data_IF_303758816654
#
_entry.id   IF_303758816654
#
_cell.length_a   1.000
_cell.length_b   1.000
_cell.length_c   1.000
_cell.angle_alpha   90.00
_cell.angle_beta   90.00
_cell.angle_gamma   90.00
#
_symmetry.space_group_name_H-M   'P 1'
#
loop_
_entity.id
_entity.type
_entity.pdbx_description
1 polymer ?
#
# COMPACT_ATOMS: atom_id res chain seq x y z
N UNK A 1 41.53 -0.34 42.21
CA UNK A 1 41.07 -1.73 41.44
C UNK A 1 40.24 -0.76 40.75
N UNK A 2 40.49 -0.94 39.21
CA UNK A 2 39.48 -0.22 38.22
C UNK A 2 39.25 -1.25 37.08
N UNK A 3 37.77 -1.15 37.33
CA UNK A 3 37.14 -1.95 36.32
C UNK A 3 36.53 -1.31 35.15
N UNK A 4 37.23 -1.78 34.06
CA UNK A 4 37.05 -1.33 32.64
C UNK A 4 35.62 -1.66 32.02
N UNK A 5 35.00 -0.57 31.44
CA UNK A 5 33.73 -0.56 30.65
C UNK A 5 34.36 -1.91 29.47
N UNK A 6 32.66 -3.05 29.81
CA UNK A 6 32.34 -3.62 28.75
C UNK A 6 32.32 -2.75 27.46
N UNK A 7 32.91 -3.66 26.36
CA UNK A 7 32.63 -2.76 24.99
C UNK A 7 31.55 -3.89 24.04
N UNK A 8 31.54 -3.36 22.98
CA UNK A 8 30.45 -4.34 22.31
C UNK A 8 30.12 -5.35 21.83
N UNK A 9 31.58 -5.82 21.93
CA UNK A 9 32.14 -7.47 21.84
C UNK A 9 31.42 -8.44 22.63
N UNK A 10 30.54 -7.70 23.83
CA UNK A 10 29.91 -8.33 25.39
C UNK A 10 28.51 -8.72 25.10
N UNK A 11 27.67 -8.42 24.08
CA UNK A 11 26.67 -8.89 23.50
C UNK A 11 26.55 -10.09 22.97
N UNK A 12 27.04 -11.33 23.58
CA UNK A 12 26.65 -12.34 23.81
C UNK A 12 25.27 -13.03 23.81
N UNK A 13 24.72 -12.80 22.26
CA UNK A 13 23.53 -13.44 22.64
C UNK A 13 23.16 -14.92 22.66
N UNK A 14 22.32 -15.47 23.96
CA UNK A 14 23.17 -17.45 23.83
C UNK A 14 22.27 -17.68 23.23
N UNK A 15 22.31 -17.71 21.94
CA UNK A 15 22.44 -19.12 21.08
C UNK A 15 22.90 -20.03 21.63
N UNK A 16 22.21 -21.16 21.73
CA UNK A 16 23.00 -22.46 22.62
C UNK A 16 22.69 -22.92 20.49
N UNK A 17 23.97 -23.50 20.25
CA UNK A 17 24.08 -24.76 18.99
C UNK A 17 23.43 -25.90 19.92
N UNK A 18 22.83 -26.61 19.68
CA UNK A 18 22.16 -28.02 19.88
C UNK A 18 22.85 -29.21 18.86
N UNK A 19 23.77 -29.91 19.53
CA UNK A 19 24.66 -30.85 18.97
C UNK A 19 23.88 -32.23 18.69
N UNK A 20 23.78 -33.16 17.53
CA UNK A 20 23.09 -33.80 17.49
C UNK A 20 23.12 -34.99 19.02
N UNK A 21 23.69 -34.81 19.73
CA UNK A 21 24.06 -35.89 20.93
C UNK A 21 23.07 -35.15 22.03
N UNK A 22 22.54 -33.52 21.91
CA UNK A 22 21.84 -33.02 22.92
C UNK A 22 20.16 -33.75 22.24
N UNK A 23 19.70 -33.82 21.03
CA UNK A 23 18.77 -34.72 20.79
C UNK A 23 18.38 -35.74 21.38
N UNK A 24 19.72 -36.45 21.06
CA UNK A 24 19.18 -38.35 21.38
C UNK A 24 19.27 -38.45 23.22
N UNK A 25 19.56 -37.33 23.95
CA UNK A 25 19.60 -37.48 25.28
C UNK A 25 18.15 -36.93 25.59
N UNK A 26 17.96 -36.38 25.11
CA UNK A 26 15.99 -35.20 25.13
C UNK A 26 15.34 -35.94 24.91
N UNK A 27 15.50 -37.29 23.74
CA UNK A 27 14.80 -37.92 22.98
C UNK A 27 14.98 -39.47 24.27
N UNK A 28 16.06 -39.53 24.85
CA UNK A 28 16.16 -40.92 25.79
C UNK A 28 15.79 -40.38 27.20
N UNK A 29 15.82 -39.10 27.99
CA UNK A 29 15.13 -38.62 28.66
C UNK A 29 13.53 -38.17 28.81
N UNK A 30 12.73 -38.81 27.95
CA UNK A 30 11.43 -38.84 27.00
C UNK A 30 10.86 -40.37 26.92
N UNK A 31 12.18 -41.26 27.12
CA UNK A 31 11.38 -42.63 26.78
C UNK A 31 11.01 -42.85 27.89
N UNK A 32 11.29 -42.42 29.14
CA UNK A 32 10.89 -43.00 30.28
C UNK A 32 9.48 -42.61 30.48
N UNK A 33 9.06 -41.43 29.87
CA UNK A 33 7.39 -41.27 30.11
C UNK A 33 6.66 -41.85 28.88
N UNK A 34 6.32 -43.16 28.78
CA UNK A 34 5.07 -43.35 28.25
C UNK A 34 4.45 -44.27 28.91
N UNK A 35 3.26 -44.03 29.22
CA UNK A 35 2.25 -44.25 29.77
C UNK A 35 0.65 -42.76 29.18
N UNK A 36 0.58 -43.88 28.17
CA UNK A 36 -0.60 -43.14 27.99
C UNK A 36 -0.69 -41.84 26.90
N UNK A 37 -1.68 -42.25 25.59
CA UNK A 37 -2.07 -40.82 24.93
C UNK A 37 -1.55 -40.78 23.24
N UNK A 38 -1.86 -41.47 22.49
CA UNK A 38 -2.17 -40.76 21.11
C UNK A 38 -2.60 -39.78 20.47
N UNK A 39 -2.01 -39.64 19.29
CA UNK A 39 -2.25 -38.42 18.28
C UNK A 39 -1.79 -37.28 18.64
N UNK A 40 -0.27 -37.04 18.60
CA UNK A 40 0.48 -36.11 18.97
C UNK A 40 0.86 -35.45 17.51
N UNK A 41 0.07 -34.12 17.26
CA UNK A 41 1.00 -33.32 16.05
C UNK A 41 2.49 -32.92 16.12
N UNK A 42 3.33 -33.00 14.67
CA UNK A 42 4.40 -32.42 15.05
C UNK A 42 4.02 -30.53 15.36
N UNK A 43 4.10 -30.42 16.67
CA UNK A 43 4.56 -28.99 16.80
C UNK A 43 5.90 -28.73 16.32
N UNK A 44 6.15 -27.74 14.86
CA UNK A 44 7.23 -27.60 14.63
C UNK A 44 7.16 -26.46 15.02
N UNK A 45 7.11 -25.61 16.05
CA UNK A 45 7.21 -24.03 16.79
C UNK A 45 8.53 -23.32 16.33
N UNK A 46 9.92 -24.26 15.92
CA UNK A 46 10.99 -23.58 15.01
C UNK A 46 11.65 -23.86 13.88
N UNK A 47 12.03 -22.94 13.46
CA UNK A 47 12.63 -22.99 11.78
C UNK A 47 14.10 -22.69 12.25
N UNK A 48 14.99 -23.47 11.77
CA UNK A 48 16.59 -23.65 11.37
C UNK A 48 17.13 -23.23 10.21
N UNK A 49 18.46 -23.19 10.51
CA UNK A 49 19.07 -22.77 9.52
C UNK A 49 20.83 -23.60 9.72
N UNK A 50 21.45 -23.84 8.64
CA UNK A 50 22.58 -24.51 8.91
C UNK A 50 23.56 -23.34 8.20
N UNK A 51 24.63 -23.28 9.18
CA UNK A 51 26.08 -22.53 9.29
C UNK A 51 27.09 -23.19 9.60
N UNK A 52 28.16 -23.72 8.79
CA UNK A 52 29.41 -24.19 9.07
C UNK A 52 28.97 -25.60 9.50
N UNK A 53 27.92 -26.49 9.29
CA UNK A 53 27.86 -27.70 9.78
C UNK A 53 26.80 -27.58 10.95
N UNK A 54 26.44 -26.24 12.02
CA UNK A 54 25.89 -26.26 13.02
C UNK A 54 24.13 -25.56 12.25
N UNK A 55 23.19 -26.51 13.20
CA UNK A 55 22.21 -26.65 13.17
C UNK A 55 21.72 -24.88 14.03
N UNK A 56 21.04 -23.78 14.01
CA UNK A 56 20.87 -22.52 14.21
C UNK A 56 19.40 -22.94 14.49
N UNK A 57 18.95 -22.33 15.78
CA UNK A 57 16.99 -22.46 15.82
C UNK A 57 16.94 -20.92 16.11
N UNK A 58 15.96 -20.55 15.52
CA UNK A 58 15.88 -19.23 15.41
C UNK A 58 14.06 -19.40 16.64
N UNK A 59 13.83 -18.56 17.71
CA UNK A 59 12.88 -18.72 18.64
C UNK A 59 11.57 -17.70 16.83
N UNK A 60 10.34 -17.68 17.55
CA UNK A 60 9.64 -16.85 16.76
C UNK A 60 10.10 -15.19 16.59
N UNK A 61 10.57 -15.24 18.15
CA UNK A 61 10.77 -13.57 18.07
C UNK A 61 11.94 -12.90 16.78
N UNK A 62 12.88 -13.69 17.27
CA UNK A 62 13.85 -13.54 15.78
C UNK A 62 13.21 -13.58 14.13
N UNK A 63 12.79 -14.57 13.77
CA UNK A 63 12.04 -14.64 12.73
C UNK A 63 11.20 -13.00 12.67
N UNK A 64 10.11 -12.73 13.84
CA UNK A 64 9.60 -11.79 13.78
C UNK A 64 10.39 -10.56 13.46
N UNK A 65 11.31 -10.32 13.99
CA UNK A 65 12.11 -9.10 13.97
C UNK A 65 12.86 -8.92 12.60
N UNK A 66 13.51 -10.41 12.19
CA UNK A 66 14.01 -10.43 10.51
C UNK A 66 13.23 -10.32 9.22
N UNK A 67 11.32 -10.70 9.59
CA UNK A 67 10.39 -10.29 9.00
C UNK A 67 9.91 -9.16 8.73
N UNK A 68 10.00 -8.47 10.04
CA UNK A 68 9.46 -7.14 10.01
C UNK A 68 10.72 -5.89 9.42
N UNK A 69 11.92 -6.56 9.66
CA UNK A 69 13.08 -6.03 9.11
C UNK A 69 13.34 -6.12 7.06
N UNK A 70 12.46 -6.91 6.81
CA UNK A 70 12.43 -7.29 5.48
C UNK A 70 11.12 -7.14 5.37
N UNK A 71 10.53 -7.17 5.54
CA UNK A 71 9.46 -7.27 4.72
C UNK A 71 7.87 -5.92 5.27
N UNK A 72 8.38 -4.70 6.63
CA UNK A 72 7.16 -3.29 6.30
C UNK A 72 8.40 -2.42 6.60
N UNK A 73 8.00 -1.41 5.64
CA UNK A 73 8.76 -0.02 5.55
C UNK A 73 7.38 0.61 6.69
N UNK A 74 8.28 1.18 7.63
CA UNK A 74 7.58 2.59 8.29
C UNK A 74 7.87 3.88 7.62
N UNK A 75 7.19 4.32 7.65
CA UNK A 75 6.66 6.13 7.41
C UNK A 75 6.80 6.10 6.14
N UNK A 76 6.25 5.19 5.46
CA UNK A 76 6.69 5.27 3.56
C UNK A 76 5.40 4.52 3.14
N UNK A 77 4.91 4.77 1.96
CA UNK A 77 3.77 4.06 0.96
C UNK A 77 4.40 3.03 -0.02
N UNK A 78 3.82 1.68 0.20
CA UNK A 78 4.50 1.08 -0.41
C UNK A 78 3.66 1.45 -2.15
N UNK A 79 3.69 1.62 -3.33
CA UNK A 79 3.38 2.04 -4.58
C UNK A 79 3.39 0.04 -5.21
N UNK A 80 2.63 -0.37 -5.17
CA UNK A 80 2.94 -2.06 -5.79
C UNK A 80 2.66 -1.92 -7.18
N UNK A 81 4.00 -2.30 -7.88
CA UNK A 81 3.84 -2.60 -9.33
C UNK A 81 4.03 -3.84 -9.84
N UNK A 82 2.34 -4.25 -9.91
CA UNK A 82 2.32 -5.80 -10.66
C UNK A 82 2.38 -5.51 -11.82
N UNK A 83 3.10 -5.52 -12.98
CA UNK A 83 4.01 -6.35 -13.83
C UNK A 83 3.69 -7.38 -14.05
N UNK A 84 2.10 -7.37 -15.26
CA UNK A 84 1.74 -9.12 -15.33
C UNK A 84 2.09 -8.88 -17.15
N UNK A 85 3.24 -8.19 -17.46
CA UNK A 85 3.64 -8.00 -18.83
C UNK A 85 3.94 -9.65 -19.33
N UNK A 86 2.89 -10.34 -20.07
CA UNK A 86 3.50 -11.61 -20.91
C UNK A 86 4.07 -11.40 -21.88
N UNK A 87 4.45 -9.92 -22.08
CA UNK A 87 5.58 -10.10 -23.47
C UNK A 87 6.51 -10.09 -23.18
N UNK A 88 7.35 -11.85 -23.61
CA UNK A 88 9.00 -11.46 -23.13
C UNK A 88 10.20 -10.79 -23.40
N UNK A 89 9.47 -9.64 -23.94
CA UNK A 89 10.86 -8.53 -24.21
C UNK A 89 10.71 -7.36 -23.37
N UNK A 90 9.40 -7.17 -22.58
CA UNK A 90 9.14 -6.43 -21.31
C UNK A 90 8.86 -6.50 -20.15
N UNK A 91 8.93 -7.93 -20.17
CA UNK A 91 9.57 -8.47 -18.50
C UNK A 91 10.82 -7.81 -17.92
N UNK A 92 10.83 -5.82 -18.06
CA UNK A 92 11.13 -5.20 -16.67
C UNK A 92 11.62 -6.33 -15.33
N UNK A 93 13.04 -6.35 -15.23
CA UNK A 93 12.71 -7.22 -13.99
C UNK A 93 11.94 -6.75 -12.97
N UNK A 94 10.78 -8.13 -12.11
CA UNK A 94 9.64 -7.75 -11.65
C UNK A 94 10.65 -7.24 -9.96
N UNK A 95 10.14 -6.13 -9.60
CA UNK A 95 10.82 -5.50 -8.62
C UNK A 95 10.63 -4.06 -8.43
N UNK A 96 9.55 -3.55 -9.17
CA UNK A 96 9.67 -2.31 -9.43
C UNK A 96 8.53 -1.20 -8.36
N UNK A 97 8.29 -1.85 -7.35
CA UNK A 97 7.39 -0.73 -6.51
C UNK A 97 8.47 0.45 -6.57
N UNK A 98 7.57 1.37 -6.11
CA UNK A 98 7.65 3.02 -5.41
C UNK A 98 7.93 3.60 -4.15
N UNK A 99 8.75 3.73 -3.72
CA UNK A 99 8.57 4.40 -1.64
C UNK A 99 8.23 6.07 -2.20
N UNK A 100 6.98 6.33 -1.19
CA UNK A 100 6.20 7.74 -1.60
C UNK A 100 6.39 8.27 -3.28
N UNK A 101 5.76 7.45 -3.99
CA UNK A 101 5.76 7.55 -5.92
C UNK A 101 7.69 7.71 -6.66
N UNK A 102 8.97 7.62 -5.28
CA UNK A 102 10.27 7.82 -6.40
C UNK A 102 10.48 6.14 -6.52
N UNK A 103 10.90 5.92 -7.68
CA UNK A 103 11.65 4.79 -7.93
C UNK A 103 13.19 4.37 -7.38
N UNK A 104 13.38 3.69 -7.27
CA UNK A 104 14.40 3.28 -6.28
C UNK A 104 15.35 2.91 -7.88
N UNK A 105 16.48 4.10 -8.09
CA UNK A 105 17.61 4.62 -8.96
C UNK A 105 18.58 2.88 -8.58
N UNK A 106 18.18 2.10 -9.12
CA UNK A 106 19.84 1.31 -8.34
C UNK A 106 20.90 2.22 -8.72
N UNK A 107 22.30 1.99 -7.59
CA UNK A 107 23.01 3.33 -7.91
C UNK A 107 23.57 2.22 -9.24
N UNK A 108 24.02 3.44 -9.82
CA UNK A 108 24.72 3.11 -10.80
C UNK A 108 26.14 2.63 -10.73
N UNK A 109 26.17 1.48 -9.96
CA UNK A 109 27.46 0.51 -9.43
C UNK A 109 28.55 -0.02 -10.36
N UNK A 110 28.51 0.36 -11.71
CA UNK A 110 29.54 0.15 -13.10
C UNK A 110 30.02 1.08 -13.48
N UNK A 111 29.65 2.59 -13.45
CA UNK A 111 30.79 3.59 -14.11
C UNK A 111 30.74 4.82 -13.61
N UNK A 112 30.94 5.33 -12.44
CA UNK A 112 31.66 6.48 -11.41
C UNK A 112 32.57 6.31 -10.29
N UNK A 113 33.30 6.73 -10.40
CA UNK A 113 34.48 6.09 -9.36
C UNK A 113 33.81 7.80 -8.97
N UNK A 114 33.52 8.52 -9.18
CA UNK A 114 33.79 10.28 -8.64
C UNK A 114 31.74 11.05 -8.20
N UNK A 115 31.16 10.51 -7.91
CA UNK A 115 29.64 10.87 -8.05
C UNK A 115 29.50 10.36 -6.67
N UNK A 116 29.04 11.73 -5.70
CA UNK A 116 28.37 11.74 -4.46
C UNK A 116 27.30 11.56 -4.34
N UNK A 117 26.24 10.41 -5.14
CA UNK A 117 24.99 9.95 -5.58
C UNK A 117 24.67 9.90 -4.06
N UNK A 118 23.62 10.18 -3.85
CA UNK A 118 23.31 10.01 -2.22
C UNK A 118 22.39 8.50 -2.43
N UNK A 119 23.01 7.75 -1.88
CA UNK A 119 22.74 6.34 -1.79
C UNK A 119 21.63 6.18 -1.08
N UNK A 120 20.51 5.23 -1.77
CA UNK A 120 18.90 5.09 -1.69
C UNK A 120 19.04 4.84 -0.42
N UNK A 121 18.04 5.99 0.40
CA UNK A 121 17.15 5.44 1.71
C UNK A 121 18.47 4.66 3.07
N UNK A 122 19.30 5.17 3.11
CA UNK A 122 20.05 5.22 4.44
C UNK A 122 19.02 6.11 5.31
N UNK A 123 18.29 5.05 6.25
CA UNK A 123 17.72 5.40 7.87
C UNK A 123 18.82 5.88 8.71
N UNK A 124 18.86 7.13 9.10
CA UNK A 124 19.89 7.35 10.28
C UNK A 124 19.15 6.84 11.24
N UNK A 125 19.81 6.04 12.08
CA UNK A 125 18.90 5.41 13.16
C UNK A 125 19.84 6.20 14.11
N UNK A 126 19.65 7.26 15.35
CA UNK A 126 19.54 7.86 16.46
C UNK A 126 20.04 6.95 17.65
N UNK A 127 21.02 6.10 17.74
CA UNK A 127 21.39 5.99 19.35
C UNK A 127 21.73 7.31 20.33
N UNK A 128 21.34 6.83 21.26
CA UNK A 128 21.56 7.75 22.50
C UNK A 128 23.13 7.03 23.67
N UNK A 129 23.77 8.04 23.66
CA UNK A 129 24.81 7.35 24.19
C UNK A 129 25.55 8.25 25.18
N UNK A 130 26.45 7.90 26.48
CA UNK A 130 26.86 8.67 27.35
C UNK A 130 28.12 8.34 27.39
N UNK A 131 29.21 9.12 27.50
CA UNK A 131 30.69 9.15 27.80
C UNK A 131 30.48 10.25 29.35
N UNK A 132 32.29 10.32 29.61
CA UNK A 132 32.29 11.30 30.94
C UNK A 132 32.55 12.64 30.62
N UNK A 133 31.69 13.42 29.27
CA UNK A 133 31.63 14.50 28.79
C UNK A 133 30.09 14.69 28.63
N UNK A 134 29.56 13.62 28.75
CA UNK A 134 28.22 13.77 28.49
C UNK A 134 27.18 12.94 27.99
N UNK A 135 25.54 13.34 27.80
CA UNK A 135 24.92 12.52 26.65
C UNK A 135 25.26 12.91 25.30
N UNK A 136 25.18 12.06 24.39
CA UNK A 136 25.40 12.44 22.91
C UNK A 136 24.50 11.48 22.07
N UNK A 137 24.38 11.39 20.36
CA UNK A 137 23.83 10.73 19.47
C UNK A 137 24.92 9.95 19.30
N UNK A 138 24.61 8.98 18.48
CA UNK A 138 25.44 8.37 17.62
C UNK A 138 24.94 8.15 16.24
N UNK A 139 24.86 8.54 14.97
CA UNK A 139 24.09 8.72 13.98
C UNK A 139 24.35 7.22 13.32
N UNK A 140 23.91 6.21 12.93
CA UNK A 140 24.15 4.93 12.35
C UNK A 140 23.50 5.19 11.10
N UNK A 141 23.84 5.16 9.82
CA UNK A 141 23.73 5.16 8.75
C UNK A 141 23.90 3.83 7.97
N UNK A 142 22.25 3.61 8.38
CA UNK A 142 21.93 1.91 7.69
C UNK A 142 21.11 1.78 6.75
N UNK A 143 21.74 0.98 5.86
CA UNK A 143 21.66 0.31 4.67
C UNK A 143 20.89 -0.40 4.73
N UNK A 144 18.81 -0.23 4.21
CA UNK A 144 18.14 -1.07 4.16
C UNK A 144 17.72 -1.70 2.90
N UNK A 145 18.26 -3.09 2.43
CA UNK A 145 17.65 -3.50 1.10
C UNK A 145 15.74 -3.39 1.14
N UNK A 146 15.81 -3.11 -0.04
CA UNK A 146 14.16 -1.92 0.30
C UNK A 146 13.11 -2.94 0.43
N UNK A 147 13.17 -3.77 0.31
CA UNK A 147 11.93 -4.52 0.88
C UNK A 147 12.47 -6.41 -0.34
N UNK A 148 12.39 -7.58 0.31
CA UNK A 148 12.57 -8.81 -0.36
C UNK A 148 11.33 -9.96 0.03
N UNK A 149 11.06 -9.61 -0.51
CA UNK A 149 9.48 -10.50 -0.28
C UNK A 149 10.11 -11.69 -1.11
N UNK A 150 11.07 -12.34 -1.52
CA UNK A 150 11.60 -13.76 -2.40
C UNK A 150 11.97 -14.40 -0.94
N UNK A 151 11.90 -13.71 -0.04
CA UNK A 151 12.41 -14.31 1.36
C UNK A 151 10.67 -15.27 1.81
N UNK A 152 9.43 -14.57 1.38
CA UNK A 152 8.34 -15.68 1.44
C UNK A 152 7.71 -17.12 0.65
N UNK A 153 9.44 -17.05 -0.33
CA UNK A 153 9.23 -18.68 -0.87
C UNK A 153 10.19 -19.64 -0.27
N UNK A 154 10.63 -19.31 0.79
CA UNK A 154 11.70 -19.82 1.57
C UNK A 154 11.29 -21.68 2.41
N UNK A 155 10.57 -20.96 2.99
CA UNK A 155 9.46 -22.00 3.59
C UNK A 155 8.09 -21.47 3.60
N UNK A 156 6.99 -22.44 4.28
CA UNK A 156 5.43 -22.50 4.63
C UNK A 156 5.31 -21.55 6.11
N UNK A 157 5.92 -21.26 6.59
CA UNK A 157 5.96 -20.37 8.43
C UNK A 157 6.54 -19.69 8.03
N UNK A 158 7.63 -19.08 7.41
CA UNK A 158 8.12 -17.90 6.89
C UNK A 158 7.09 -17.23 6.09
N UNK A 159 6.52 -18.18 4.85
CA UNK A 159 5.41 -17.48 3.97
C UNK A 159 4.12 -16.67 4.42
N UNK A 160 3.86 -17.83 5.92
CA UNK A 160 2.75 -17.37 6.73
C UNK A 160 2.60 -16.25 7.51
N UNK A 161 3.49 -16.23 8.48
CA UNK A 161 4.09 -14.92 8.77
C UNK A 161 4.54 -13.71 8.20
N UNK A 162 5.61 -13.83 7.38
CA UNK A 162 5.63 -12.68 6.26
C UNK A 162 4.84 -12.11 5.18
N UNK A 163 3.87 -13.14 4.94
CA UNK A 163 2.55 -12.74 4.17
C UNK A 163 1.90 -11.21 4.84
N UNK A 164 1.42 -11.87 6.48
CA UNK A 164 0.77 -11.65 7.19
C UNK A 164 1.64 -10.11 7.54
N UNK A 165 2.80 -10.14 8.21
CA UNK A 165 3.64 -8.87 8.27
C UNK A 165 3.85 -7.95 7.16
N UNK A 166 3.88 -8.55 5.57
CA UNK A 166 3.78 -7.73 4.18
C UNK A 166 2.31 -6.75 4.04
N UNK A 167 1.38 -7.90 4.39
CA UNK A 167 -0.07 -6.72 3.94
C UNK A 167 -0.93 -6.17 5.07
N UNK A 168 -0.30 -6.63 6.49
CA UNK A 168 -1.17 -6.40 7.57
C UNK A 168 -0.41 -4.92 8.28
N UNK A 169 1.08 -4.73 7.98
CA UNK A 169 1.98 -3.74 8.61
C UNK A 169 2.69 -2.63 7.51
N UNK A 170 2.07 -2.60 6.33
CA UNK A 170 2.53 -1.56 5.33
C UNK A 170 1.31 -1.02 4.85
N UNK A 171 1.36 0.56 4.26
CA UNK A 171 0.66 1.05 3.63
C UNK A 171 0.59 0.99 2.16
N UNK A 172 -0.22 0.68 1.37
CA UNK A 172 -0.20 0.47 0.03
C UNK A 172 -0.92 1.73 -0.82
N UNK A 173 0.00 2.38 -1.41
CA UNK A 173 -0.47 3.61 -2.24
C UNK A 173 -1.13 3.02 -3.91
N UNK A 174 -2.06 3.71 -4.38
CA UNK A 174 -2.13 3.76 -5.93
C UNK A 174 -2.83 4.78 -6.04
N UNK A 175 -2.23 5.75 -7.57
CA UNK A 175 -2.37 6.92 -8.00
C UNK A 175 -3.50 6.55 -9.17
N UNK A 176 -3.87 7.91 -9.64
CA UNK A 176 -5.32 7.38 -10.80
C UNK A 176 -4.02 8.38 -12.07
N UNK A 177 -2.54 8.89 -11.97
CA UNK A 177 -2.26 9.39 -12.93
C UNK A 177 -2.15 7.72 -13.95
N UNK A 178 -2.71 8.63 -15.31
CA UNK A 178 -2.34 6.99 -16.19
C UNK A 178 -1.15 6.98 -16.35
N UNK A 179 -0.83 5.35 -16.54
CA UNK A 179 0.75 5.43 -17.48
C UNK A 179 0.73 5.24 -19.15
N UNK A 180 0.44 6.59 -19.64
CA UNK A 180 0.44 6.99 -20.71
C UNK A 180 -0.07 6.02 -21.52
N UNK A 181 -0.68 5.89 -22.67
CA UNK A 181 -0.65 4.89 -23.52
C UNK A 181 0.79 4.35 -24.23
N UNK A 182 1.34 5.40 -24.52
CA UNK A 182 2.72 5.33 -24.89
C UNK A 182 3.77 4.52 -24.00
N UNK A 183 3.48 4.41 -22.68
CA UNK A 183 4.19 3.66 -21.55
C UNK A 183 3.38 2.42 -21.23
N UNK A 184 2.08 2.12 -21.64
CA UNK A 184 1.56 0.99 -21.30
C UNK A 184 2.30 0.24 -22.40
N UNK A 185 3.10 -1.01 -21.55
CA UNK A 185 3.64 -2.20 -22.57
C UNK A 185 2.10 -3.07 -23.08
N UNK A 186 2.67 -2.75 -24.34
CA UNK A 186 1.39 -3.71 -24.81
C UNK A 186 1.23 -5.32 -24.46
N UNK A 187 0.07 -5.64 -24.45
CA UNK A 187 -0.13 -7.18 -23.67
C UNK A 187 -0.38 -7.82 -24.69
N UNK A 188 -0.97 -9.34 -24.56
CA UNK A 188 -1.73 -10.58 -24.97
C UNK A 188 -2.66 -10.70 -24.37
N UNK A 189 -3.60 -10.56 -24.52
CA UNK A 189 -5.27 -10.69 -24.26
C UNK A 189 -5.91 -11.48 -25.19
N UNK A 190 -6.75 -12.35 -24.79
CA UNK A 190 -7.54 -13.54 -25.63
C UNK A 190 -6.90 -13.62 -27.14
N UNK A 191 -5.41 -14.23 -26.59
CA UNK A 191 -4.43 -14.48 -27.71
C UNK A 191 -3.96 -13.62 -29.17
N UNK A 192 -4.40 -12.67 -28.54
CA UNK A 192 -3.77 -11.37 -29.97
C UNK A 192 -3.17 -10.18 -28.69
N UNK A 193 -2.58 -9.52 -29.43
CA UNK A 193 -1.21 -8.42 -28.99
C UNK A 193 -2.37 -7.04 -29.38
N UNK A 194 -2.73 -6.78 -28.13
CA UNK A 194 -3.32 -5.23 -28.28
C UNK A 194 -2.19 -4.20 -27.94
N UNK A 195 -1.69 -3.14 -28.98
CA UNK A 195 -0.72 -2.41 -28.35
C UNK A 195 -1.70 -1.38 -29.29
N UNK A 196 -1.57 -0.35 -27.92
CA UNK A 196 -1.59 1.48 -28.26
C UNK A 196 -2.90 2.32 -28.11
N UNK A 197 -4.37 1.54 -27.94
CA UNK A 197 -5.51 2.46 -27.54
C UNK A 197 -6.21 1.74 -26.34
N UNK A 198 -5.73 1.86 -25.29
CA UNK A 198 -7.05 1.35 -24.35
C UNK A 198 -7.17 2.32 -23.70
N UNK A 199 -8.24 2.19 -23.97
CA UNK A 199 -9.71 2.93 -22.86
C UNK A 199 -9.52 1.76 -21.23
N UNK A 200 -8.49 2.99 -20.83
CA UNK A 200 -7.94 2.30 -19.26
C UNK A 200 -9.11 2.53 -18.56
N UNK A 201 -10.43 3.12 -18.71
CA UNK A 201 -11.67 3.18 -17.36
C UNK A 201 -12.69 3.34 -18.46
N UNK A 202 -14.30 2.68 -18.01
CA UNK A 202 -15.40 2.53 -18.44
C UNK A 202 -16.04 3.85 -18.56
N UNK A 203 -15.62 5.26 -17.93
CA UNK A 203 -16.29 6.57 -17.32
C UNK A 203 -16.11 7.51 -18.62
N UNK A 204 -16.06 7.26 -19.74
CA UNK A 204 -16.21 7.98 -21.23
C UNK A 204 -17.62 8.70 -20.76
N UNK A 205 -17.68 10.20 -21.31
CA UNK A 205 -19.31 10.20 -21.50
C UNK A 205 -20.04 9.47 -22.49
N UNK A 206 -19.45 9.18 -22.79
CA UNK A 206 -19.82 7.95 -24.16
C UNK A 206 -20.29 6.60 -23.45
N UNK A 207 -19.69 6.11 -22.66
CA UNK A 207 -20.66 4.76 -21.33
C UNK A 207 -21.22 5.01 -20.70
N UNK A 208 -21.47 6.28 -19.93
CA UNK A 208 -22.80 6.76 -19.43
C UNK A 208 -24.12 6.81 -20.09
N UNK A 209 -23.79 7.52 -21.06
CA UNK A 209 -24.58 7.57 -22.44
C UNK A 209 -24.99 6.36 -23.02
N UNK A 210 -24.33 5.17 -23.15
CA UNK A 210 -24.39 4.25 -23.65
C UNK A 210 -25.09 3.15 -22.71
N UNK A 211 -25.59 3.39 -21.65
CA UNK A 211 -26.52 2.28 -20.70
C UNK A 211 -25.22 1.81 -20.19
N UNK A 212 -24.07 1.44 -20.02
CA UNK A 212 -22.89 0.74 -19.29
C UNK A 212 -23.48 1.06 -17.91
N UNK A 213 -23.63 -0.23 -17.51
CA UNK A 213 -23.94 -0.40 -15.71
C UNK A 213 -22.57 -0.24 -15.28
N UNK A 214 -22.60 0.62 -14.05
CA UNK A 214 -21.27 0.27 -13.47
C UNK A 214 -21.54 -0.95 -12.38
N UNK A 215 -22.47 -1.58 -12.24
CA UNK A 215 -22.44 -2.45 -11.64
C UNK A 215 -22.01 -4.02 -12.24
N UNK A 216 -21.85 -3.72 -13.65
CA UNK A 216 -21.57 -4.78 -14.53
C UNK A 216 -19.93 -4.24 -14.69
N UNK A 217 -19.38 -3.59 -14.18
CA UNK A 217 -18.41 -3.32 -14.23
C UNK A 217 -17.09 -3.85 -13.22
N UNK A 218 -18.29 -3.13 -11.55
CA UNK A 218 -18.23 -3.78 -10.32
C UNK A 218 -18.07 -5.24 -10.39
N UNK A 219 -19.18 -5.92 -10.93
CA UNK A 219 -19.56 -7.67 -11.08
C UNK A 219 -18.04 -8.42 -11.58
N UNK A 220 -17.80 -7.64 -12.96
CA UNK A 220 -16.69 -8.11 -13.67
C UNK A 220 -15.40 -8.27 -12.94
N UNK A 221 -15.07 -7.19 -12.01
CA UNK A 221 -13.96 -6.65 -11.29
C UNK A 221 -13.87 -8.02 -9.94
N UNK A 222 -15.48 -8.04 -9.46
CA UNK A 222 -15.35 -8.85 -8.92
C UNK A 222 -14.95 -10.20 -9.12
N UNK A 223 -15.67 -10.92 -10.09
CA UNK A 223 -15.36 -12.26 -10.57
C UNK A 223 -14.27 -12.65 -11.34
N UNK A 224 -12.92 -11.51 -11.54
CA UNK A 224 -12.11 -11.99 -11.91
C UNK A 224 -11.13 -11.43 -10.59
N UNK A 225 -11.40 -11.10 -9.42
CA UNK A 225 -10.31 -11.24 -8.27
C UNK A 225 -11.20 -12.41 -7.13
N UNK A 226 -12.18 -13.01 -7.43
CA UNK A 226 -12.51 -14.05 -6.55
C UNK A 226 -12.09 -15.02 -7.32
N UNK A 227 -12.28 -15.45 -8.58
CA UNK A 227 -11.69 -15.96 -9.42
C UNK A 227 -10.60 -16.66 -9.94
N UNK A 228 -9.80 -15.32 -9.43
CA UNK A 228 -8.45 -15.15 -10.04
C UNK A 228 -8.29 -15.47 -11.37
N UNK A 229 -9.04 -15.34 -12.38
CA UNK A 229 -8.93 -15.00 -13.86
C UNK A 229 -7.59 -14.65 -14.61
N UNK A 230 -7.21 -15.71 -15.72
CA UNK A 230 -6.02 -15.25 -15.90
C UNK A 230 -5.88 -14.12 -16.49
N UNK A 231 -4.11 -13.22 -16.73
CA UNK A 231 -3.87 -11.87 -17.44
C UNK A 231 -4.40 -12.00 -18.29
N UNK A 232 -4.63 -13.33 -19.39
CA UNK A 232 -5.39 -13.37 -20.75
C UNK A 232 -6.46 -13.21 -20.65
N UNK A 233 -7.75 -13.20 -20.14
CA UNK A 233 -8.87 -13.10 -19.86
C UNK A 233 -9.68 -11.95 -19.06
N UNK A 234 -8.47 -11.18 -18.90
CA UNK A 234 -9.18 -9.88 -17.80
C UNK A 234 -9.48 -9.04 -19.19
N UNK A 235 -10.58 -7.99 -18.92
CA UNK A 235 -11.14 -6.86 -19.88
C UNK A 235 -9.85 -5.98 -19.70
N UNK A 236 -9.66 -5.33 -20.53
CA UNK A 236 -8.66 -4.25 -20.86
C UNK A 236 -8.62 -2.71 -19.65
N UNK A 237 -9.69 -2.49 -19.33
CA UNK A 237 -9.71 -2.06 -18.09
C UNK A 237 -9.05 -2.43 -17.00
N UNK A 238 -9.76 -3.44 -16.53
CA UNK A 238 -9.08 -4.66 -15.19
C UNK A 238 -7.88 -4.91 -15.83
N UNK A 239 -7.46 -4.90 -16.69
CA UNK A 239 -5.62 -5.45 -16.71
C UNK A 239 -4.78 -3.91 -17.05
N UNK A 240 -5.16 -3.02 -17.10
CA UNK A 240 -4.53 -1.84 -16.22
C UNK A 240 -4.81 -1.03 -15.34
N UNK A 241 -5.88 -1.54 -14.92
CA UNK A 241 -6.10 -0.39 -13.54
C UNK A 241 -5.44 -1.04 -12.17
N UNK A 242 -4.73 -0.17 -11.91
CA UNK A 242 -3.34 -0.39 -10.68
C UNK A 242 -4.08 -1.04 -9.76
N UNK A 243 -4.69 -0.94 -9.08
CA UNK A 243 -5.25 -1.35 -7.91
C UNK A 243 -6.37 -2.92 -8.29
N UNK A 244 -7.01 -2.81 -8.96
CA UNK A 244 -7.84 -4.00 -9.28
C UNK A 244 -7.19 -5.24 -9.63
N UNK A 245 -5.60 -4.71 -10.55
CA UNK A 245 -4.44 -6.02 -10.63
C UNK A 245 -4.29 -6.14 -9.44
N UNK A 246 -3.64 -5.29 -8.52
CA UNK A 246 -2.82 -5.61 -7.32
C UNK A 246 -3.70 -6.55 -6.23
N UNK A 247 -5.47 -6.35 -5.91
CA UNK A 247 -6.29 -7.09 -5.17
C UNK A 247 -6.29 -8.19 -5.65
N UNK A 248 -6.32 -8.67 -7.29
CA UNK A 248 -6.21 -9.94 -8.21
C UNK A 248 -5.04 -10.63 -7.52
N UNK A 249 -4.05 -9.94 -7.90
CA UNK A 249 -2.51 -10.77 -8.00
C UNK A 249 -2.46 -11.47 -6.55
N UNK A 250 -2.87 -10.40 -5.51
CA UNK A 250 -2.63 -11.09 -4.11
C UNK A 250 -3.48 -12.38 -3.66
N UNK A 251 -4.89 -12.20 -4.25
CA UNK A 251 -6.39 -12.12 -4.31
C UNK A 251 -6.96 -12.11 -2.35
N UNK A 252 -8.33 -12.86 -2.47
CA UNK A 252 -9.06 -12.78 -1.23
C UNK A 252 -8.27 -12.49 -0.32
N UNK A 253 -7.88 -13.84 0.23
CA UNK A 253 -7.26 -14.23 1.54
C UNK A 253 -6.21 -13.08 2.02
N UNK A 254 -5.49 -12.35 1.31
CA UNK A 254 -4.27 -11.79 1.28
C UNK A 254 -5.10 -10.28 1.33
N UNK A 255 -5.86 -9.92 0.59
CA UNK A 255 -6.80 -8.41 0.85
C UNK A 255 -6.93 -8.29 1.79
N UNK A 256 -8.01 -9.21 2.48
CA UNK A 256 -8.44 -9.11 3.54
C UNK A 256 -7.40 -8.42 4.72
N UNK A 257 -5.91 -8.68 4.64
CA UNK A 257 -5.03 -8.37 5.96
C UNK A 257 -4.54 -7.10 5.84
N UNK A 258 -5.33 -6.01 4.70
CA UNK A 258 -4.69 -5.13 4.51
C UNK A 258 -5.13 -4.09 5.03
N UNK A 259 -4.77 -2.98 6.47
CA UNK A 259 -5.31 -2.39 7.55
C UNK A 259 -5.92 -1.14 6.90
N UNK A 260 -4.19 -0.52 5.35
CA UNK A 260 -3.72 1.02 4.93
C UNK A 260 -4.12 1.12 4.09
N UNK A 261 -4.81 1.85 3.20
CA UNK A 261 -4.88 2.05 1.68
C UNK A 261 -4.66 3.15 1.54
N UNK A 262 -3.97 4.04 0.31
CA UNK A 262 -3.27 5.05 -0.13
C UNK A 262 -3.59 5.87 -1.56
N UNK A 263 -5.04 6.18 -1.42
CA UNK A 263 -5.04 6.84 -3.16
C UNK A 263 -4.94 8.24 -3.45
N UNK A 264 -3.88 8.35 -4.49
CA UNK A 264 -3.70 9.80 -4.84
C UNK A 264 -4.39 9.91 -5.92
N UNK A 265 -5.21 11.19 -6.89
CA UNK A 265 -5.78 11.69 -7.94
C UNK A 265 -6.25 13.22 -8.06
N UNK A 266 -6.84 13.09 -9.30
CA UNK A 266 -7.52 14.38 -9.42
C UNK A 266 -8.62 14.65 -9.75
N UNK A 267 -9.99 15.83 -9.22
CA UNK A 267 -11.15 15.28 -9.57
C UNK A 267 -11.10 16.21 -10.86
N UNK A 268 -11.12 15.72 -12.07
CA UNK A 268 -11.39 15.98 -13.12
C UNK A 268 -12.80 16.65 -13.84
N UNK A 269 -12.78 18.30 -13.72
CA UNK A 269 -13.76 19.22 -13.51
C UNK A 269 -14.12 19.20 -15.60
N UNK A 270 -12.97 18.99 -16.19
CA UNK A 270 -12.96 19.05 -17.69
C UNK A 270 -13.25 17.76 -18.50
N UNK A 271 -14.29 18.18 -19.96
CA UNK A 271 -14.62 16.82 -20.32
C UNK A 271 -13.35 17.25 -21.39
N UNK A 272 -12.47 15.87 -21.56
CA UNK A 272 -11.50 15.49 -22.28
C UNK A 272 -12.29 15.32 -23.32
N UNK A 273 -12.25 15.83 -24.82
CA UNK A 273 -12.70 15.41 -25.89
C UNK A 273 -11.87 14.35 -26.42
N UNK A 274 -12.84 13.19 -27.83
CA UNK A 274 -12.48 12.32 -28.27
C UNK A 274 -10.71 12.45 -28.78
N UNK A 275 -10.91 13.65 -29.24
CA UNK A 275 -9.68 13.91 -30.14
C UNK A 275 -8.12 14.76 -29.15
N UNK A 276 -8.97 15.35 -28.18
CA UNK A 276 -7.82 16.07 -26.89
C UNK A 276 -7.20 14.36 -26.23
N UNK A 277 -7.37 13.39 -26.40
CA UNK A 277 -6.70 12.06 -25.63
C UNK A 277 -5.35 12.43 -25.74
N UNK A 278 -4.55 13.32 -26.48
CA UNK A 278 -3.58 13.54 -26.58
C UNK A 278 -2.68 14.43 -25.63
N UNK A 279 -3.82 15.01 -24.49
CA UNK A 279 -3.02 15.73 -23.63
C UNK A 279 -3.56 14.83 -22.06
N UNK A 280 -2.41 14.90 -21.48
CA UNK A 280 -2.15 13.78 -20.40
C UNK A 280 -3.46 14.19 -19.13
N UNK A 281 -4.37 14.03 -19.88
CA UNK A 281 -5.44 13.60 -18.75
C UNK A 281 -5.82 12.52 -18.24
N UNK A 282 -5.45 12.19 -16.46
CA UNK A 282 -5.71 11.63 -15.51
C UNK A 282 -6.86 10.90 -15.29
N UNK A 283 -6.66 9.61 -14.74
CA UNK A 283 -8.16 9.08 -14.45
C UNK A 283 -8.54 10.53 -13.46
N UNK A 284 -10.39 10.48 -13.47
CA UNK A 284 -10.75 10.62 -12.50
C UNK A 284 -10.68 9.99 -11.24
N UNK A 285 -10.94 10.69 -10.20
CA UNK A 285 -10.41 10.69 -8.48
C UNK A 285 -12.22 9.65 -8.58
N UNK A 286 -12.69 10.58 -8.91
CA UNK A 286 -14.33 10.23 -8.23
C UNK A 286 -14.30 8.93 -8.16
N UNK A 287 -14.31 8.78 -10.07
CA UNK A 287 -14.92 7.79 -10.53
C UNK A 287 -14.48 6.41 -10.20
N UNK A 288 -12.87 6.53 -10.21
CA UNK A 288 -12.21 5.49 -9.79
C UNK A 288 -12.69 4.95 -8.41
N UNK A 289 -12.39 5.83 -7.42
CA UNK A 289 -13.52 5.53 -6.33
C UNK A 289 -14.40 4.70 -6.36
N UNK A 290 -15.77 5.29 -7.20
CA UNK A 290 -17.04 4.50 -7.49
C UNK A 290 -16.86 2.78 -7.88
N UNK A 291 -15.54 2.79 -8.34
CA UNK A 291 -15.33 1.18 -8.59
C UNK A 291 -14.66 0.65 -7.60
N UNK A 292 -13.54 1.33 -7.18
CA UNK A 292 -12.75 0.63 -5.50
C UNK A 292 -13.51 0.46 -4.48
N UNK A 293 -14.61 1.58 -3.86
CA UNK A 293 -15.15 1.42 -2.53
C UNK A 293 -16.07 -0.01 -3.02
N UNK A 294 -17.06 -0.51 -3.42
CA UNK A 294 -17.28 -1.64 -3.57
C UNK A 294 -16.32 -2.87 -3.58
N UNK A 295 -15.19 -3.16 -3.97
CA UNK A 295 -14.01 -3.55 -3.72
C UNK A 295 -13.89 -3.55 -2.39
N UNK A 296 -13.16 -2.42 -2.19
CA UNK A 296 -12.66 -2.20 -0.56
C UNK A 296 -13.30 -2.86 0.17
N UNK A 297 -14.99 -2.59 0.20
CA UNK A 297 -15.95 -3.53 1.51
C UNK A 297 -15.93 -5.06 0.88
N UNK A 298 -15.81 -5.53 0.00
CA UNK A 298 -15.95 -6.59 -0.22
C UNK A 298 -14.46 -7.59 -0.13
N UNK A 299 -13.07 -6.78 -0.54
CA UNK A 299 -12.18 -7.71 -0.03
C UNK A 299 -11.04 -7.14 0.95
N UNK A 300 -11.17 -5.85 1.08
CA UNK A 300 -10.31 -5.64 2.51
C UNK A 300 -10.85 -5.05 3.64
N UNK A 301 -11.72 -6.27 4.22
CA UNK A 301 -12.72 -6.29 5.56
C UNK A 301 -11.81 -6.14 7.10
N UNK A 302 -10.83 -5.62 6.72
CA UNK A 302 -9.75 -5.25 7.99
C UNK A 302 -8.96 -3.99 7.47
N UNK A 303 -9.93 -3.18 6.75
CA UNK A 303 -9.17 -1.99 6.49
C UNK A 303 -9.48 -1.02 7.32
N UNK A 304 -8.78 -0.40 8.11
CA UNK A 304 -9.13 0.49 9.09
C UNK A 304 -8.36 1.76 9.18
N UNK A 305 -7.54 2.44 8.06
CA UNK A 305 -7.25 3.80 7.63
C UNK A 305 -7.74 3.80 6.14
N UNK A 306 -7.99 4.78 5.67
CA UNK A 306 -7.72 5.33 4.07
C UNK A 306 -7.33 6.61 3.85
N UNK A 307 -5.85 6.95 3.36
CA UNK A 307 -5.71 8.36 2.86
C UNK A 307 -6.07 9.03 1.55
N UNK A 308 -6.97 9.68 1.44
CA UNK A 308 -7.12 10.33 -0.12
C UNK A 308 -6.37 11.89 -0.43
N UNK A 309 -5.25 11.50 -1.06
CA UNK A 309 -4.41 12.98 -2.01
C UNK A 309 -5.17 13.45 -3.39
N UNK A 310 -6.02 14.93 -2.99
CA UNK A 310 -6.41 14.97 -4.23
C UNK A 310 -5.90 16.40 -4.78
N UNK A 311 -5.31 15.94 -5.91
CA UNK A 311 -4.54 16.76 -6.93
C UNK A 311 -5.57 18.12 -7.74
N UNK A 312 -4.60 18.98 -8.29
CA UNK A 312 -5.65 19.94 -9.41
C UNK A 312 -5.52 19.46 -10.56
N UNK A 313 -7.02 19.86 -10.74
CA UNK A 313 -7.18 19.64 -12.23
C UNK A 313 -6.28 21.01 -13.25
N UNK A 314 -5.49 20.14 -14.01
CA UNK A 314 -4.95 20.62 -14.57
C UNK A 314 -4.99 21.55 -15.95
N UNK A 315 -6.23 21.55 -16.30
CA UNK A 315 -6.85 21.67 -17.95
C UNK A 315 -7.49 23.33 -17.12
N UNK A 316 -7.21 24.15 -18.60
CA UNK A 316 -8.05 25.53 -18.20
C UNK A 316 -9.19 25.50 -19.13
N UNK A 317 -10.56 25.50 -18.18
CA UNK A 317 -11.45 26.25 -18.90
C UNK A 317 -12.27 27.37 -17.92
N UNK A 318 -13.12 27.44 -18.23
CA UNK A 318 -14.09 29.24 -17.93
C UNK A 318 -14.00 28.57 -16.62
N UNK A 319 -13.48 29.47 -15.89
CA UNK A 319 -14.07 28.96 -13.98
C UNK A 319 -15.53 28.22 -13.64
N UNK A 320 -16.33 29.19 -14.11
CA UNK A 320 -17.64 29.00 -13.80
C UNK A 320 -18.11 28.09 -14.05
N UNK A 321 -17.60 27.48 -15.39
CA UNK A 321 -18.21 26.05 -15.18
C UNK A 321 -17.47 24.96 -14.85
N UNK A 322 -16.11 25.00 -14.26
CA UNK A 322 -14.60 24.84 -13.67
C UNK A 322 -15.64 24.16 -12.09
N UNK A 323 -15.74 25.25 -11.58
CA UNK A 323 -16.53 25.08 -10.54
C UNK A 323 -18.20 24.48 -9.68
N UNK A 324 -19.09 24.72 -10.85
CA UNK A 324 -20.44 23.74 -10.56
C UNK A 324 -20.14 22.64 -10.81
N UNK A 325 -19.33 21.87 -11.48
CA UNK A 325 -18.94 20.09 -12.06
C UNK A 325 -17.84 20.18 -10.72
N UNK A 326 -17.25 20.54 -10.22
CA UNK A 326 -16.27 20.13 -8.96
C UNK A 326 -17.31 20.10 -7.91
N UNK A 327 -18.18 20.94 -7.39
CA UNK A 327 -19.34 20.89 -6.42
C UNK A 327 -19.97 20.12 -5.96
N UNK A 328 -20.43 19.77 -7.54
CA UNK A 328 -21.10 18.20 -7.58
C UNK A 328 -20.62 16.83 -7.36
N UNK A 329 -19.24 16.89 -8.03
CA UNK A 329 -18.60 15.88 -7.85
C UNK A 329 -17.99 15.86 -6.53
N UNK A 330 -17.73 16.92 -5.54
CA UNK A 330 -16.97 16.67 -4.16
C UNK A 330 -18.35 16.32 -3.29
N UNK A 331 -19.47 17.15 -3.63
CA UNK A 331 -20.49 16.07 -2.68
C UNK A 331 -21.10 15.08 -3.03
N UNK A 332 -20.61 14.50 -4.09
CA UNK A 332 -21.39 13.27 -5.02
C UNK A 332 -19.91 12.01 -4.21
N UNK A 333 -18.41 12.83 -4.28
CA UNK A 333 -17.84 12.10 -3.26
C UNK A 333 -17.74 11.86 -1.60
N UNK A 334 -18.17 13.02 -1.46
CA UNK A 334 -18.52 12.71 0.08
C UNK A 334 -19.47 11.79 0.68
N UNK A 335 -20.56 11.91 -0.27
CA UNK A 335 -21.80 10.78 -0.12
C UNK A 335 -21.31 9.56 -0.56
N UNK A 336 -20.05 8.84 -1.54
CA UNK A 336 -19.41 7.83 -1.87
C UNK A 336 -18.98 7.65 -0.79
N UNK A 337 -17.82 8.20 -0.07
CA UNK A 337 -16.97 7.78 0.87
C UNK A 337 -17.68 7.56 2.17
N UNK A 338 -18.79 7.57 3.04
CA UNK A 338 -19.91 7.26 3.41
C UNK A 338 -20.41 5.98 3.72
N UNK A 339 -19.70 5.42 2.73
CA UNK A 339 -20.48 4.21 1.89
C UNK A 339 -19.04 3.33 2.43
N UNK A 340 -18.03 3.30 2.80
CA UNK A 340 -16.75 2.58 3.37
C UNK A 340 -17.49 1.99 4.75
N UNK A 341 -17.33 0.58 4.46
CA UNK A 341 -17.97 -0.05 5.92
C UNK A 341 -16.70 -0.87 6.77
N UNK A 342 -15.20 -0.31 6.95
CA UNK A 342 -14.32 -0.81 7.90
C UNK A 342 -13.70 0.51 8.00
N UNK A 343 -13.37 1.34 7.56
CA UNK A 343 -12.27 2.49 8.02
C UNK A 343 -12.87 3.01 8.87
N UNK A 344 -11.89 3.03 9.76
CA UNK A 344 -12.26 4.12 10.99
C UNK A 344 -11.82 5.90 10.77
N UNK A 345 -10.52 5.54 10.12
CA UNK A 345 -9.66 6.54 10.17
C UNK A 345 -9.64 7.43 8.67
N UNK A 346 -9.77 8.26 8.23
CA UNK A 346 -10.26 8.86 6.90
C UNK A 346 -9.43 9.97 6.71
N UNK A 347 -8.29 9.95 6.45
CA UNK A 347 -7.53 11.28 5.73
C UNK A 347 -7.94 11.78 4.64
N UNK A 348 -8.37 13.04 4.16
CA UNK A 348 -8.27 13.62 2.91
C UNK A 348 -7.05 15.19 3.17
N UNK A 349 -6.39 14.78 2.04
CA UNK A 349 -5.57 16.04 2.03
C UNK A 349 -4.81 16.61 0.60
N UNK A 350 -5.17 18.06 0.18
CA UNK A 350 -4.55 18.54 -0.89
C UNK A 350 -2.91 18.15 -1.12
N UNK A 351 -2.87 17.50 -1.95
CA UNK A 351 -1.65 17.02 -2.72
C UNK A 351 -1.00 18.16 -3.53
N UNK A 352 0.09 18.51 -3.50
CA UNK A 352 0.81 19.20 -4.13
C UNK A 352 1.66 18.45 -4.70
N UNK A 353 1.81 18.71 -5.89
CA UNK A 353 2.77 18.01 -7.25
C UNK A 353 3.79 18.93 -6.87
N UNK A 354 5.00 18.61 -6.92
CA UNK A 354 6.21 19.31 -7.44
C UNK A 354 6.02 20.30 -8.31
N UNK A 355 6.11 21.55 -8.11
CA UNK A 355 5.79 22.47 -9.64
C UNK A 355 6.27 22.06 -10.79
N UNK A 356 5.69 22.20 -11.42
CA UNK A 356 5.65 21.22 -12.92
C UNK A 356 6.51 22.84 -13.41
N UNK A 357 7.31 22.79 -13.85
CA UNK A 357 8.53 23.57 -14.67
C UNK A 357 7.86 24.18 -15.49
N UNK A 358 6.70 23.99 -16.06
CA UNK A 358 5.99 24.68 -17.02
C UNK A 358 5.60 25.87 -16.27
N UNK A 359 6.28 26.73 -16.09
CA UNK A 359 6.30 28.61 -16.55
C UNK A 359 5.11 28.68 -16.73
N UNK A 360 4.51 29.52 -15.63
CA UNK A 360 3.65 30.80 -15.88
C UNK A 360 2.57 31.01 -17.37
N UNK A 361 2.21 30.01 -17.76
CA UNK A 361 1.08 30.56 -18.39
C UNK A 361 0.15 31.65 -18.17
N UNK A 362 1.15 32.96 -17.77
CA UNK A 362 0.08 33.94 -17.88
C UNK A 362 -1.33 34.42 -19.19
N UNK A 363 -2.10 34.28 -19.05
CA UNK A 363 -3.14 34.55 -20.13
C UNK A 363 -3.66 35.71 -19.72
N UNK A 364 -3.16 36.94 -20.17
CA UNK A 364 -3.32 38.30 -20.06
C UNK A 364 -5.27 38.08 -21.12
N UNK A 365 -6.15 38.22 -20.09
CA UNK A 365 -7.14 38.42 -20.14
C UNK A 365 -7.43 40.09 -20.25
N UNK A 366 -8.11 40.93 -21.42
CA UNK A 366 -8.02 42.24 -21.50
C UNK A 366 -9.89 42.57 -20.39
N UNK A 367 -9.04 43.21 -19.27
CA UNK A 367 -10.60 43.69 -18.57
C UNK A 367 -9.78 44.09 -17.24
N UNK A 368 -11.00 45.25 -16.51
CA UNK A 368 -10.11 46.36 -15.49
C UNK A 368 -10.06 45.81 -14.32
N UNK A 369 -10.96 45.08 -13.79
CA UNK A 369 -10.38 44.50 -12.36
C UNK A 369 -10.17 42.70 -12.15
N UNK A 370 -9.22 42.59 -12.29
CA UNK A 370 -8.80 41.11 -11.82
C UNK A 370 -8.52 40.65 -10.79
N UNK A 371 -9.82 40.05 -9.54
CA UNK A 371 -9.84 39.41 -8.75
C UNK A 371 -9.44 37.88 -9.06
N UNK A 372 -7.84 38.11 -9.29
CA UNK A 372 -7.42 36.40 -9.53
C UNK A 372 -7.55 35.63 -8.73
N UNK A 373 -8.31 35.00 -7.92
CA UNK A 373 -8.54 33.67 -7.11
C UNK A 373 -7.81 32.96 -8.09
N UNK A 374 -6.51 32.49 -8.11
CA UNK A 374 -5.92 31.52 -8.60
C UNK A 374 -6.86 29.91 -8.11
N UNK A 375 -7.46 29.24 -9.22
CA UNK A 375 -8.52 28.23 -9.15
C UNK A 375 -7.58 26.97 -8.11
N UNK A 376 -6.07 27.40 -7.78
CA UNK A 376 -5.74 26.25 -6.82
C UNK A 376 -6.35 27.01 -5.20
N UNK A 377 -6.84 27.84 -5.06
CA UNK A 377 -7.56 28.46 -4.05
C UNK A 377 -8.75 27.69 -3.53
N UNK A 378 -9.05 27.87 -4.74
CA UNK A 378 -10.57 27.26 -4.64
C UNK A 378 -10.50 25.61 -4.71
N UNK A 379 -10.02 25.39 -5.17
CA UNK A 379 -10.17 23.52 -5.08
C UNK A 379 -9.37 23.57 -3.45
N UNK A 380 -8.01 23.91 -2.99
CA UNK A 380 -7.67 23.63 -1.64
C UNK A 380 -8.54 24.08 -0.81
N UNK A 381 -9.72 24.92 -0.48
CA UNK A 381 -10.96 25.59 0.27
C UNK A 381 -12.01 23.89 0.25
N UNK A 382 -12.42 23.49 -1.17
CA UNK A 382 -13.20 22.24 -1.28
C UNK A 382 -12.55 20.87 -1.20
N UNK A 383 -11.30 20.61 -0.67
CA UNK A 383 -10.32 19.81 0.12
C UNK A 383 -10.56 19.67 1.54
N UNK A 384 -10.10 21.11 1.94
CA UNK A 384 -10.42 21.48 3.44
C UNK A 384 -12.17 20.96 3.65
N UNK A 385 -12.51 21.72 2.96
CA UNK A 385 -14.12 21.51 3.63
C UNK A 385 -14.95 19.55 3.20
N UNK A 386 -14.23 19.19 2.37
CA UNK A 386 -14.49 17.69 2.68
C UNK A 386 -14.35 17.17 3.71
N UNK A 387 -12.53 17.42 3.78
CA UNK A 387 -11.65 16.73 4.86
C UNK A 387 -12.95 16.74 6.01
N UNK A 388 -12.97 18.27 6.87
CA UNK A 388 -13.46 18.68 7.52
C UNK A 388 -15.19 17.67 8.19
N UNK A 389 -15.83 17.73 6.70
CA UNK A 389 -16.95 17.13 6.93
C UNK A 389 -17.05 15.61 6.75
N UNK A 390 -16.12 14.79 6.72
CA UNK A 390 -15.95 13.22 6.00
C UNK A 390 -15.18 13.04 7.69
N UNK A 391 -14.20 13.75 8.25
CA UNK A 391 -13.10 13.29 8.84
C UNK A 391 -14.50 13.17 10.38
N UNK A 392 -15.17 14.37 10.31
CA UNK A 392 -16.04 14.64 10.99
C UNK A 392 -17.23 13.47 11.32
N UNK A 393 -17.42 13.00 10.23
CA UNK A 393 -18.81 11.72 10.02
C UNK A 393 -17.83 10.63 10.83
N UNK A 394 -16.71 10.18 10.06
CA UNK A 394 -15.80 9.30 10.01
C UNK A 394 -15.57 8.78 11.79
N UNK A 395 -14.99 9.71 12.55
CA UNK A 395 -14.87 10.18 13.83
C UNK A 395 -16.31 9.47 14.49
N UNK A 396 -17.26 10.46 14.57
CA UNK A 396 -18.45 10.08 15.04
C UNK A 396 -19.05 8.61 14.84
N UNK A 397 -18.96 8.35 13.68
CA UNK A 397 -18.90 6.40 13.81
C UNK A 397 -17.98 5.71 14.47
N UNK A 398 -16.46 6.25 14.68
CA UNK A 398 -15.91 5.50 15.25
C UNK A 398 -15.71 5.34 16.71
N UNK A 399 -16.21 6.56 17.49
CA UNK A 399 -16.33 6.66 18.83
C UNK A 399 -18.15 6.13 19.05
N UNK A 400 -19.03 6.06 18.20
CA UNK A 400 -19.81 4.94 18.25
C UNK A 400 -19.95 3.38 18.28
N UNK A 401 -18.87 3.23 17.57
CA UNK A 401 -18.50 1.66 17.63
C UNK A 401 -17.80 1.23 18.36
N UNK A 402 -16.52 2.16 19.19
CA UNK A 402 -16.22 2.13 20.45
C UNK A 402 -17.13 1.81 21.49
N UNK A 403 -18.09 2.85 21.60
CA UNK A 403 -18.98 2.62 22.62
C UNK A 403 -19.94 1.36 22.54
N UNK A 404 -20.62 0.79 21.16
CA UNK A 404 -21.14 -0.35 21.45
C UNK A 404 -20.04 -1.84 21.35
N UNK A 405 -18.61 -1.41 21.37
CA UNK A 405 -17.89 -2.48 21.45
C UNK A 405 -17.76 -2.76 23.00
N UNK A 406 -17.78 -1.73 23.70
CA UNK A 406 -17.17 -2.08 25.19
C UNK A 406 -18.89 -2.47 25.86
N UNK A 407 -20.30 -1.82 25.76
CA UNK A 407 -21.34 -2.11 25.95
C UNK A 407 -21.31 -3.65 25.72
N UNK A 408 -20.90 -4.14 24.57
CA UNK A 408 -20.95 -5.43 24.43
C UNK A 408 -20.18 -6.19 25.41
N UNK A 409 -18.65 -5.94 25.53
CA UNK A 409 -18.01 -6.65 26.16
C UNK A 409 -18.17 -6.80 27.97
N UNK A 410 -18.98 -5.30 28.34
CA UNK A 410 -19.77 -5.71 30.05
C UNK A 410 -20.26 -6.46 29.74
N UNK A 411 -21.81 -6.79 28.55
CA UNK A 411 -22.45 -7.70 28.80
C UNK A 411 -21.99 -9.52 28.78
N UNK A 412 -21.34 -9.73 28.00
CA UNK A 412 -20.50 -10.78 27.71
C UNK A 412 -19.73 -10.88 29.34
N UNK A 413 -19.18 -10.28 30.28
CA UNK A 413 -18.76 -10.72 31.33
C UNK A 413 -19.92 -10.83 32.25
N UNK A 414 -20.93 -10.10 32.23
CA UNK A 414 -22.04 -10.00 33.05
C UNK A 414 -22.49 -11.82 33.00
N UNK A 415 -22.36 -11.97 32.40
CA UNK A 415 -23.33 -13.57 31.49
C UNK A 415 -21.91 -14.56 32.47
N UNK A 416 -20.85 -14.21 32.74
CA UNK A 416 -20.13 -15.37 32.52
C UNK A 416 -20.36 -15.59 34.23
N UNK A 417 -20.56 -14.21 35.03
CA UNK A 417 -20.27 -14.53 37.18
C UNK A 417 -21.61 -15.10 36.67
N UNK A 418 -21.47 -16.09 37.59
CA UNK A 418 -22.95 -17.23 38.17
C UNK A 418 -23.72 -16.18 39.23
N UNK A 419 -25.05 -16.12 39.26
CA UNK A 419 -25.69 -15.73 40.18
C UNK A 419 -24.95 -16.10 41.63
N UNK A 420 -25.37 -15.44 42.67
CA UNK A 420 -24.74 -15.52 44.03
C UNK A 420 -25.36 -16.44 44.69
#
# INVERSE_FOLDING_TARGET
MSRKPLTFSDLSFRIKPVTELDVKTELASRANETVAQERLGIFHEYEFFWKNGKRYVYGPEILDLILGFTLVIKDHTITPDVTLSNKRSAYKMSHSYTLDGKRYETPDFYNSEDSDHPVPLSTIITKKHHDSKGEYFILHKVYRPMMDATILRVSKTISAQGTRMLYENNSFQFSMTQVHSAGCPGYLAFGKVHKDNVILKPFTPTWLNDGSNLNGCVSMAFRAIERNFSTYDLEDYLYHDHFIRFLRAIGPAKAVMIKELHFRGRIVTHKCGRYEHGLDCEDDLYESLCLYIPLINKFCTSLQAMAIGIGEDKIYIPIAFKQSRASVKFEALNELLKTLKTVRHLEIYQWKEAEPNYTNYIIVEPGLVKTIYTFPELNGKRVVELERNVTRWFKERADKWEHEEIERQKTLLALETPPP
#
